data_IF_149931132466
#
_entry.id   IF_149931132466
#
_cell.length_a   1.000
_cell.length_b   1.000
_cell.length_c   1.000
_cell.angle_alpha   90.00
_cell.angle_beta   90.00
_cell.angle_gamma   90.00
#
_symmetry.space_group_name_H-M   'P 1'
#
loop_
_entity.id
_entity.type
_entity.pdbx_description
1 polymer ?
#
# COMPACT_ATOMS: atom_id res chain seq x y z
N UNK A 1 6.03 -58.79 -16.99
CA UNK A 1 7.06 -57.84 -17.26
C UNK A 1 6.36 -56.03 -18.24
N UNK A 2 5.78 -56.09 -18.95
CA UNK A 2 4.91 -55.27 -20.13
C UNK A 2 4.12 -54.18 -19.44
N UNK A 3 3.00 -55.03 -18.96
CA UNK A 3 2.11 -54.60 -17.87
C UNK A 3 2.56 -53.72 -16.62
N UNK A 4 3.72 -54.06 -15.95
CA UNK A 4 4.06 -53.39 -14.89
C UNK A 4 5.37 -52.21 -15.18
N UNK A 5 5.06 -52.52 -16.18
CA UNK A 5 6.07 -51.29 -16.97
C UNK A 5 5.27 -50.18 -17.28
N UNK A 6 4.11 -50.76 -18.06
CA UNK A 6 3.07 -49.48 -18.52
C UNK A 6 2.51 -49.13 -16.98
N UNK A 7 1.93 -49.66 -16.00
CA UNK A 7 1.80 -49.63 -14.92
C UNK A 7 2.21 -48.34 -14.25
N UNK A 8 3.97 -48.71 -13.94
CA UNK A 8 4.55 -47.70 -13.47
C UNK A 8 5.13 -46.36 -14.29
N UNK A 9 5.01 -46.59 -15.98
CA UNK A 9 4.92 -45.41 -16.62
C UNK A 9 3.78 -44.35 -16.33
N UNK A 10 2.20 -45.25 -16.60
CA UNK A 10 1.30 -44.80 -15.77
C UNK A 10 1.59 -43.30 -14.71
N UNK A 11 1.56 -44.46 -13.23
CA UNK A 11 2.02 -43.77 -12.22
C UNK A 11 2.91 -42.46 -12.05
N UNK A 12 4.17 -42.57 -12.98
CA UNK A 12 4.57 -41.41 -13.28
C UNK A 12 4.40 -39.99 -14.02
N UNK A 13 3.46 -40.13 -14.69
CA UNK A 13 2.86 -39.38 -15.30
C UNK A 13 1.62 -38.44 -14.52
N UNK A 14 1.28 -39.55 -13.71
CA UNK A 14 0.18 -39.01 -12.50
C UNK A 14 0.92 -38.54 -11.57
N UNK A 15 1.68 -38.62 -11.14
CA UNK A 15 3.06 -37.52 -10.29
C UNK A 15 3.09 -36.22 -10.93
N UNK A 16 3.83 -36.56 -12.09
CA UNK A 16 4.17 -35.21 -12.45
C UNK A 16 2.79 -34.21 -12.84
N UNK A 17 1.83 -34.70 -13.50
CA UNK A 17 0.62 -33.51 -13.11
C UNK A 17 1.19 -33.64 -12.36
N UNK A 18 0.31 -33.93 -11.22
CA UNK A 18 0.40 -33.84 -9.53
C UNK A 18 0.78 -32.35 -8.85
N UNK A 19 2.63 -32.48 -9.22
CA UNK A 19 3.14 -31.87 -8.56
C UNK A 19 3.20 -30.81 -9.62
N UNK A 20 2.83 -30.31 -10.93
CA UNK A 20 2.56 -29.68 -11.38
C UNK A 20 1.45 -28.56 -11.36
N UNK A 21 0.45 -29.15 -11.19
CA UNK A 21 -1.06 -28.56 -10.58
C UNK A 21 -0.28 -27.83 -8.97
N UNK A 22 0.52 -28.24 -8.38
CA UNK A 22 0.74 -28.19 -6.61
C UNK A 22 1.34 -26.77 -7.18
N UNK A 23 2.61 -26.85 -7.84
CA UNK A 23 3.23 -25.99 -7.88
C UNK A 23 2.32 -24.66 -8.58
N UNK A 24 1.74 -24.91 -9.61
CA UNK A 24 1.00 -23.87 -10.21
C UNK A 24 0.03 -22.89 -8.92
N UNK A 25 -0.80 -23.98 -8.17
CA UNK A 25 -1.48 -23.20 -6.95
C UNK A 25 -0.56 -22.66 -6.38
N UNK A 26 0.91 -22.75 -5.82
CA UNK A 26 1.55 -21.79 -4.72
C UNK A 26 1.51 -21.38 -5.60
N UNK A 27 2.05 -21.16 -6.82
CA UNK A 27 2.63 -19.53 -7.46
C UNK A 27 1.50 -18.36 -7.62
N UNK A 28 0.36 -19.13 -7.43
CA UNK A 28 -0.39 -17.91 -7.94
C UNK A 28 -0.88 -17.47 -6.76
N UNK A 29 -0.86 -18.31 -5.65
CA UNK A 29 -0.63 -17.91 -3.87
C UNK A 29 0.42 -16.86 -3.60
N UNK A 30 1.26 -17.05 -3.82
CA UNK A 30 2.28 -16.33 -3.94
C UNK A 30 2.23 -15.01 -4.49
N UNK A 31 2.17 -14.73 -5.79
CA UNK A 31 1.43 -13.65 -6.25
C UNK A 31 0.57 -13.17 -5.65
N UNK A 32 -0.56 -13.42 -5.22
CA UNK A 32 -1.76 -12.84 -4.48
C UNK A 32 -1.25 -12.06 -3.52
N UNK A 33 -0.21 -12.74 -2.57
CA UNK A 33 0.35 -12.26 -1.79
C UNK A 33 1.35 -11.27 -1.91
N UNK A 34 2.26 -11.30 -2.59
CA UNK A 34 3.07 -10.01 -3.13
C UNK A 34 2.32 -9.18 -3.33
N UNK A 35 1.40 -9.10 -4.30
CA UNK A 35 0.13 -7.79 -4.79
C UNK A 35 -0.32 -7.02 -3.31
N UNK A 36 -0.89 -8.27 -2.64
CA UNK A 36 -1.68 -7.54 -1.18
C UNK A 36 -0.37 -6.95 -0.31
N UNK A 37 1.26 -7.28 -0.22
CA UNK A 37 2.20 -6.28 0.32
C UNK A 37 2.06 -5.20 -0.32
N UNK A 38 1.95 -5.21 -1.72
CA UNK A 38 2.31 -3.73 -2.49
C UNK A 38 1.66 -2.71 -1.51
N UNK A 39 0.54 -3.16 -1.46
CA UNK A 39 -0.70 -2.60 -1.17
C UNK A 39 -0.57 -2.05 0.33
N UNK A 40 -0.15 -2.64 0.93
CA UNK A 40 0.12 -2.60 2.11
C UNK A 40 0.83 -1.35 3.00
N UNK A 41 2.44 -1.77 1.83
CA UNK A 41 3.40 -1.03 2.03
C UNK A 41 3.32 0.23 1.32
N UNK A 42 2.56 0.92 0.27
CA UNK A 42 2.08 1.82 -0.62
C UNK A 42 1.28 2.62 0.56
N UNK A 43 0.64 2.30 1.21
CA UNK A 43 -0.53 2.89 2.41
C UNK A 43 0.25 3.16 3.56
N UNK A 44 1.53 2.44 3.95
CA UNK A 44 2.40 2.94 5.10
C UNK A 44 3.23 4.05 4.49
N UNK A 45 3.85 4.55 2.85
CA UNK A 45 4.20 5.64 2.84
C UNK A 45 3.77 6.61 2.79
N UNK A 46 2.05 6.46 2.26
CA UNK A 46 1.24 7.23 2.23
C UNK A 46 0.96 7.85 3.54
N UNK A 47 0.78 7.45 4.52
CA UNK A 47 0.80 7.61 5.90
C UNK A 47 1.85 8.57 6.10
N UNK A 48 3.12 7.91 6.34
CA UNK A 48 4.26 8.69 6.52
C UNK A 48 4.66 10.41 5.90
N UNK A 49 4.30 9.98 4.33
CA UNK A 49 4.29 11.13 3.97
C UNK A 49 2.95 12.11 4.10
N UNK A 50 1.90 11.77 4.47
CA UNK A 50 1.03 12.80 5.51
C UNK A 50 1.61 12.87 6.53
N UNK A 51 2.09 12.50 7.25
CA UNK A 51 2.92 13.02 8.65
C UNK A 51 4.05 13.84 8.41
N UNK A 52 5.06 13.85 7.13
CA UNK A 52 5.60 14.81 6.79
C UNK A 52 5.03 16.23 6.72
N UNK A 53 4.10 15.70 5.64
CA UNK A 53 3.13 17.08 5.46
C UNK A 53 2.76 18.14 6.28
N UNK A 54 2.70 17.07 7.69
CA UNK A 54 1.82 18.13 8.73
C UNK A 54 3.03 18.52 9.43
N UNK A 55 4.65 17.94 9.56
CA UNK A 55 5.62 18.65 10.08
C UNK A 55 5.98 19.95 9.05
N UNK A 56 5.97 19.79 7.69
CA UNK A 56 6.66 21.15 6.87
C UNK A 56 5.11 22.19 7.59
N UNK A 57 3.57 21.55 7.38
CA UNK A 57 2.67 22.90 8.05
C UNK A 57 3.29 23.45 9.33
N UNK A 58 3.56 22.53 10.14
CA UNK A 58 4.16 22.80 11.29
C UNK A 58 5.06 24.22 11.16
N UNK A 59 5.86 24.09 10.47
CA UNK A 59 6.87 24.79 10.26
C UNK A 59 6.49 25.59 9.92
N UNK A 60 5.75 26.44 8.80
CA UNK A 60 4.98 27.58 8.46
C UNK A 60 3.83 28.59 9.49
N UNK A 61 2.98 27.69 10.39
CA UNK A 61 1.82 27.85 11.28
C UNK A 61 2.13 27.56 12.57
N UNK A 62 1.48 28.58 13.39
CA UNK A 62 1.62 27.91 14.44
C UNK A 62 1.00 26.81 15.27
N UNK A 63 0.24 26.11 14.43
CA UNK A 63 -1.46 25.48 14.50
C UNK A 63 -0.95 24.06 14.13
N UNK A 64 -1.99 23.63 15.54
CA UNK A 64 -1.70 22.25 15.33
C UNK A 64 -1.16 21.29 15.77
N UNK A 65 -0.68 20.82 17.12
CA UNK A 65 -0.38 19.43 17.73
C UNK A 65 -1.52 18.88 18.11
N UNK A 66 -3.16 19.28 17.81
CA UNK A 66 -4.24 17.95 17.76
C UNK A 66 -3.76 17.37 16.66
N UNK A 67 -3.48 17.62 15.20
CA UNK A 67 -4.01 16.96 13.89
C UNK A 67 -2.52 15.82 14.21
N UNK A 68 -1.35 16.27 14.34
CA UNK A 68 -0.35 15.29 14.53
C UNK A 68 -0.62 14.22 15.79
N UNK A 69 -1.14 15.03 16.54
CA UNK A 69 -1.79 13.41 17.78
C UNK A 69 -2.87 12.77 17.24
N UNK A 70 -3.82 13.31 16.81
CA UNK A 70 -4.88 12.11 15.99
C UNK A 70 -4.35 11.51 15.27
N UNK A 71 -2.51 12.44 14.17
CA UNK A 71 -2.41 11.23 13.44
C UNK A 71 -1.37 10.10 14.03
N UNK A 72 -0.63 10.40 15.44
CA UNK A 72 0.05 9.10 16.05
C UNK A 72 -0.63 8.44 16.53
N UNK A 73 -2.39 8.55 16.53
CA UNK A 73 -3.18 7.52 17.41
C UNK A 73 -3.52 6.59 16.22
N UNK A 74 -3.50 7.15 14.68
CA UNK A 74 -4.14 6.47 13.73
C UNK A 74 -2.78 5.20 13.35
N UNK A 75 -1.59 5.86 13.60
CA UNK A 75 -0.25 5.06 13.81
C UNK A 75 -0.26 4.16 15.04
N UNK A 76 -1.23 4.37 15.92
CA UNK A 76 -0.78 3.45 16.85
C UNK A 76 -2.07 2.58 17.05
N UNK A 77 -3.14 2.70 16.32
CA UNK A 77 -3.96 1.98 15.68
C UNK A 77 -4.14 0.81 14.95
N UNK A 78 -2.97 -0.01 14.82
CA UNK A 78 -2.43 -1.12 13.52
C UNK A 78 -3.39 -1.85 13.56
N UNK A 79 -4.75 -2.13 13.92
CA UNK A 79 -5.17 -3.42 14.05
C UNK A 79 -6.77 -3.04 13.69
N UNK A 80 -7.22 -2.46 13.69
CA UNK A 80 -8.85 -1.84 13.29
C UNK A 80 -8.73 -1.15 11.61
N UNK A 81 -9.84 -1.95 10.99
CA UNK A 81 -10.04 -2.05 9.66
C UNK A 81 -9.05 -0.88 9.08
N UNK A 82 -8.10 -1.19 8.08
CA UNK A 82 -7.33 -0.38 6.94
C UNK A 82 -8.44 0.57 6.31
N UNK A 83 -10.07 0.40 5.83
CA UNK A 83 -10.57 1.26 5.30
C UNK A 83 -10.86 2.87 6.45
N UNK A 84 -11.12 2.99 7.69
CA UNK A 84 -11.31 4.11 8.23
C UNK A 84 -10.19 4.32 8.64
N UNK A 85 -9.25 3.88 8.25
CA UNK A 85 -7.75 4.51 8.87
C UNK A 85 -8.03 5.75 7.51
N UNK A 86 -7.71 5.12 6.53
CA UNK A 86 -7.71 5.66 4.53
C UNK A 86 -8.61 6.85 4.97
N UNK A 87 -9.62 6.39 5.26
CA UNK A 87 -10.90 7.78 5.36
C UNK A 87 -10.13 8.89 6.32
N UNK A 88 -10.04 8.55 7.35
CA UNK A 88 -9.27 9.30 8.42
C UNK A 88 -8.29 10.23 7.92
N UNK A 89 -7.41 9.59 7.14
CA UNK A 89 -6.32 10.20 6.27
C UNK A 89 -6.87 11.55 5.19
N UNK A 90 -7.90 11.31 4.89
CA UNK A 90 -8.71 11.45 3.48
C UNK A 90 -8.76 12.94 4.13
N UNK A 91 -9.58 13.26 5.47
CA UNK A 91 -10.16 14.19 6.00
C UNK A 91 -9.23 14.98 6.05
N UNK A 92 -8.01 14.32 6.91
CA UNK A 92 -6.82 15.16 7.58
C UNK A 92 -6.38 16.17 6.24
N UNK A 93 -5.59 15.32 4.99
CA UNK A 93 -5.73 15.92 3.90
C UNK A 93 -6.58 16.88 3.44
N UNK A 94 -7.62 16.70 3.19
CA UNK A 94 -8.41 17.68 3.13
C UNK A 94 -8.53 18.73 4.10
N UNK A 95 -8.56 19.08 5.59
CA UNK A 95 -8.77 20.09 6.01
C UNK A 95 -6.71 20.58 6.25
N UNK A 96 -5.69 20.35 5.68
CA UNK A 96 -4.42 20.22 5.37
C UNK A 96 -4.82 21.79 3.71
N UNK A 97 -5.35 21.17 3.00
CA UNK A 97 -5.57 21.26 2.24
C UNK A 97 -5.80 22.60 1.91
N UNK A 98 -6.98 22.93 2.73
CA UNK A 98 -7.45 24.68 2.98
C UNK A 98 -6.48 24.99 4.10
N UNK A 99 -5.58 24.75 4.85
CA UNK A 99 -4.55 25.35 5.64
C UNK A 99 -3.70 26.19 4.59
N UNK A 100 -2.73 24.82 3.62
CA UNK A 100 -2.12 25.38 2.94
C UNK A 100 -2.51 26.14 1.51
N UNK A 101 -3.86 26.75 1.27
CA UNK A 101 -4.77 27.70 0.52
C UNK A 101 -4.20 28.89 0.80
N UNK A 102 -4.30 29.43 2.39
CA UNK A 102 -3.90 29.99 3.40
C UNK A 102 -2.54 31.08 3.29
N UNK A 103 -1.16 30.02 3.10
CA UNK A 103 -0.12 30.42 2.92
C UNK A 103 0.79 30.15 1.99
N UNK A 104 0.66 30.93 0.84
CA UNK A 104 0.74 30.74 0.02
C UNK A 104 2.94 30.55 -0.42
N UNK A 105 3.67 31.15 0.68
CA UNK A 105 4.82 30.89 0.86
C UNK A 105 5.15 29.74 1.12
N UNK A 106 4.41 28.60 1.74
CA UNK A 106 4.10 26.87 2.05
C UNK A 106 3.97 26.59 1.00
N UNK A 107 3.32 26.85 0.08
CA UNK A 107 2.67 26.25 -1.35
C UNK A 107 3.84 26.58 -2.08
N UNK A 108 4.76 27.50 -2.12
CA UNK A 108 5.70 27.73 -3.03
C UNK A 108 6.93 27.09 -2.69
N UNK A 109 7.35 26.39 -1.57
CA UNK A 109 8.33 25.98 -0.63
C UNK A 109 8.61 24.65 -1.65
N UNK A 110 9.80 24.16 -1.94
CA UNK A 110 10.18 22.89 -2.69
C UNK A 110 10.46 22.35 -2.27
N UNK A 111 10.28 22.17 -0.47
CA UNK A 111 10.04 20.97 -0.01
C UNK A 111 8.70 20.23 0.24
N UNK A 112 7.50 20.91 0.12
CA UNK A 112 6.10 20.86 0.29
C UNK A 112 5.84 20.56 -1.93
N UNK A 113 6.39 21.12 -2.61
CA UNK A 113 6.27 20.68 -4.05
C UNK A 113 6.90 19.04 -3.94
N UNK A 114 8.40 18.45 -3.45
CA UNK A 114 8.51 17.38 -3.19
C UNK A 114 7.66 16.60 -2.27
N UNK A 115 6.91 16.96 -1.85
CA UNK A 115 5.79 15.72 -0.99
C UNK A 115 4.98 15.56 -1.74
N UNK A 116 4.55 16.79 -2.47
CA UNK A 116 3.06 16.49 -3.51
C UNK A 116 3.36 15.61 -4.71
N UNK A 117 4.56 15.97 -5.02
CA UNK A 117 5.18 14.49 -6.13
C UNK A 117 4.82 13.42 -5.48
N UNK A 118 5.76 13.19 -4.51
CA UNK A 118 6.25 11.69 -3.53
C UNK A 118 4.49 11.49 -3.63
N UNK A 119 3.30 12.20 -3.39
CA UNK A 119 2.60 11.74 -2.91
C UNK A 119 1.72 11.38 -4.08
N UNK A 120 1.86 11.63 -4.74
CA UNK A 120 1.19 11.12 -6.30
C UNK A 120 1.86 10.27 -6.82
N UNK A 121 2.94 9.91 -6.80
CA UNK A 121 4.05 8.83 -7.13
C UNK A 121 3.46 7.60 -6.35
N UNK A 122 3.17 7.83 -5.25
CA UNK A 122 2.81 6.87 -4.22
C UNK A 122 1.38 6.46 -4.17
N UNK A 123 0.39 7.39 -4.94
CA UNK A 123 -0.75 6.70 -5.05
C UNK A 123 -1.01 6.12 -6.56
N UNK A 124 0.03 6.60 -7.76
CA UNK A 124 0.08 5.97 -8.94
C UNK A 124 0.21 4.35 -8.89
N UNK A 125 1.63 4.16 -7.37
CA UNK A 125 2.03 2.83 -7.64
C UNK A 125 0.83 2.33 -6.31
N UNK A 126 -0.15 2.90 -6.11
CA UNK A 126 -0.69 2.25 -4.90
C UNK A 126 -1.81 1.55 -5.68
N UNK A 127 -2.66 2.59 -7.07
CA UNK A 127 -3.26 2.17 -8.17
C UNK A 127 -2.79 0.85 -8.67
N UNK A 128 -1.31 0.92 -9.02
CA UNK A 128 -1.07 -0.30 -10.26
C UNK A 128 -1.01 -1.46 -9.16
N UNK A 129 -0.48 -1.40 -7.80
CA UNK A 129 -0.87 -2.62 -6.97
C UNK A 129 -2.16 -3.68 -6.53
N UNK A 130 -2.93 -2.36 -6.30
CA UNK A 130 -4.29 -2.59 -6.62
C UNK A 130 -4.72 -3.37 -7.95
N UNK A 131 -4.71 -2.64 -9.49
CA UNK A 131 -4.91 -3.59 -10.55
C UNK A 131 -4.13 -4.96 -10.40
N UNK A 132 -3.02 -5.17 -10.08
CA UNK A 132 -2.13 -6.33 -9.90
C UNK A 132 -3.01 -7.09 -9.21
N UNK A 133 -3.71 -6.82 -7.86
CA UNK A 133 -3.98 -7.84 -6.82
C UNK A 133 -5.80 -8.05 -7.56
N UNK A 134 -6.05 -7.18 -8.52
CA UNK A 134 -7.32 -7.52 -8.70
C UNK A 134 -7.33 -8.03 -10.16
N UNK A 135 -6.11 -8.66 -10.85
CA UNK A 135 -5.96 -9.51 -12.16
C UNK A 135 -5.15 -10.52 -11.85
N UNK A 136 -5.01 -10.91 -10.05
CA UNK A 136 -4.01 -12.24 -10.14
C UNK A 136 -5.38 -13.35 -9.47
#
# INVERSE_FOLDING_TARGET
MEIVMLLIAVLIVILIMYVSMYNKLVKSRNSVLEAKSGIDISLLKRFDLITDLVEVVKGYTKYESETLNKLISLRNNNNSEFNETNESLNEITNSLNVVIEKYPDLKASEQFLNLQKNMANVEEHLQASRRFYNNN
#
